data_IF_997338257550
#
_entry.id   IF_997338257550
#
_cell.length_a   1.000
_cell.length_b   1.000
_cell.length_c   1.000
_cell.angle_alpha   90.00
_cell.angle_beta   90.00
_cell.angle_gamma   90.00
#
_symmetry.space_group_name_H-M   'P 1'
#
loop_
_entity.id
_entity.type
_entity.pdbx_description
1 polymer ?
#
# COMPACT_ATOMS: atom_id res chain seq x y z
N UNK A 1 -7.65 -61.35 -20.02
CA UNK A 1 -7.66 -62.73 -21.57
C UNK A 1 -7.25 -63.67 -20.52
N UNK A 2 -8.26 -64.62 -21.07
CA UNK A 2 -8.37 -66.41 -20.01
C UNK A 2 -7.37 -67.14 -20.72
N UNK A 3 -6.46 -67.90 -20.16
CA UNK A 3 -5.41 -68.98 -20.32
C UNK A 3 -6.09 -69.77 -20.99
N UNK A 4 -5.14 -70.23 -21.88
CA UNK A 4 -5.53 -71.43 -22.62
C UNK A 4 -5.51 -72.64 -22.27
N UNK A 5 -4.45 -72.29 -21.18
CA UNK A 5 -4.15 -74.12 -20.68
C UNK A 5 -5.24 -74.50 -19.30
N UNK A 6 -5.65 -73.23 -18.83
CA UNK A 6 -6.11 -73.11 -17.19
C UNK A 6 -7.48 -72.49 -17.02
N UNK A 7 -7.43 -71.68 -18.28
CA UNK A 7 -8.83 -70.94 -18.41
C UNK A 7 -8.97 -69.43 -17.29
N UNK A 8 -8.08 -69.57 -16.30
CA UNK A 8 -7.98 -68.27 -15.79
C UNK A 8 -8.33 -67.38 -16.45
N UNK A 9 -9.04 -66.12 -15.95
CA UNK A 9 -8.93 -64.65 -16.43
C UNK A 9 -7.93 -64.35 -15.78
N UNK A 10 -6.60 -63.52 -16.26
CA UNK A 10 -5.77 -62.67 -15.98
C UNK A 10 -5.99 -61.24 -16.41
N UNK A 11 -5.21 -60.51 -15.90
CA UNK A 11 -4.80 -58.93 -15.89
C UNK A 11 -3.93 -58.97 -17.47
N UNK A 12 -4.75 -57.86 -18.05
CA UNK A 12 -4.31 -57.53 -19.39
C UNK A 12 -2.87 -56.64 -18.96
N UNK A 13 -1.89 -57.40 -19.94
CA UNK A 13 -0.53 -56.86 -20.41
C UNK A 13 0.08 -57.74 -19.36
N UNK A 14 -0.33 -58.67 -18.68
CA UNK A 14 0.74 -59.84 -18.56
C UNK A 14 1.39 -60.73 -19.50
N UNK A 15 2.31 -61.26 -19.95
CA UNK A 15 3.03 -62.31 -20.73
C UNK A 15 3.17 -63.89 -20.39
N UNK A 16 2.66 -63.68 -19.00
CA UNK A 16 2.58 -65.14 -18.57
C UNK A 16 1.28 -65.06 -17.85
N UNK A 17 0.41 -66.18 -17.31
CA UNK A 17 -0.52 -66.67 -16.69
C UNK A 17 -0.35 -66.72 -14.88
N UNK A 18 -0.54 -66.03 -13.95
CA UNK A 18 -0.76 -65.96 -13.25
C UNK A 18 -0.61 -67.11 -12.43
N UNK A 19 -1.80 -67.79 -12.57
CA UNK A 19 -1.77 -69.17 -12.14
C UNK A 19 -1.54 -70.70 -12.43
N UNK A 20 -0.93 -70.51 -13.61
CA UNK A 20 0.32 -71.39 -14.49
C UNK A 20 1.34 -71.33 -14.52
N UNK A 21 1.64 -70.04 -14.81
CA UNK A 21 2.74 -69.90 -15.71
C UNK A 21 3.13 -69.98 -17.10
N UNK A 22 1.81 -70.66 -17.46
CA UNK A 22 1.70 -70.53 -19.12
C UNK A 22 1.65 -69.12 -20.23
N UNK A 23 2.70 -69.00 -20.83
CA UNK A 23 2.19 -68.21 -22.07
C UNK A 23 1.23 -68.03 -22.33
N UNK A 24 1.04 -66.29 -22.38
CA UNK A 24 -0.38 -65.77 -22.74
C UNK A 24 -0.09 -65.19 -24.03
N UNK A 25 0.00 -66.08 -25.04
CA UNK A 25 -0.06 -66.09 -27.02
C UNK A 25 -1.22 -65.29 -27.45
N UNK A 26 -0.69 -63.82 -26.62
CA UNK A 26 -1.82 -63.07 -27.20
C UNK A 26 -1.17 -61.77 -28.05
N UNK A 27 -1.52 -61.82 -29.41
CA UNK A 27 -0.99 -60.44 -30.02
C UNK A 27 -0.53 -59.23 -29.47
N UNK A 28 -0.15 -59.16 -29.58
CA UNK A 28 1.21 -57.61 -28.46
C UNK A 28 0.30 -56.64 -29.12
N UNK A 29 -0.69 -56.35 -29.28
CA UNK A 29 -1.43 -55.04 -30.34
C UNK A 29 -0.93 -53.94 -28.74
N UNK A 30 -0.24 -53.30 -28.51
CA UNK A 30 0.26 -52.25 -27.12
C UNK A 30 -0.63 -51.68 -27.78
N UNK A 31 -1.45 -52.17 -26.42
CA UNK A 31 -2.86 -50.58 -25.88
C UNK A 31 -1.82 -49.47 -25.71
N UNK A 32 -1.80 -48.38 -26.11
CA UNK A 32 -0.86 -47.29 -25.51
C UNK A 32 -1.93 -46.33 -24.80
N UNK A 33 -1.35 -47.06 -23.31
CA UNK A 33 -2.10 -46.05 -22.28
C UNK A 33 -1.61 -44.87 -22.55
N UNK A 34 -1.90 -43.63 -22.65
CA UNK A 34 -1.38 -42.27 -22.47
C UNK A 34 -2.44 -41.56 -21.42
N UNK A 35 -1.26 -42.05 -19.83
CA UNK A 35 -2.43 -41.77 -19.19
C UNK A 35 -2.05 -39.91 -19.44
N UNK A 36 -3.04 -39.35 -19.10
CA UNK A 36 -3.45 -37.64 -19.60
C UNK A 36 -2.46 -37.37 -18.81
N UNK A 37 -1.58 -36.88 -19.48
CA UNK A 37 -0.15 -36.09 -18.99
C UNK A 37 -0.81 -34.70 -18.42
N UNK A 38 -0.23 -34.58 -16.58
CA UNK A 38 -0.75 -33.69 -15.95
C UNK A 38 0.03 -32.46 -16.56
N UNK A 39 -0.81 -31.00 -17.01
CA UNK A 39 -0.47 -29.98 -17.58
C UNK A 39 1.01 -29.49 -16.33
N UNK A 40 2.30 -28.72 -16.80
CA UNK A 40 3.07 -28.30 -16.42
C UNK A 40 3.12 -27.35 -15.03
N UNK A 41 2.29 -26.68 -14.92
CA UNK A 41 1.58 -25.46 -14.37
C UNK A 41 0.94 -26.33 -13.09
N UNK A 42 0.69 -27.32 -12.69
CA UNK A 42 -0.12 -28.42 -11.86
C UNK A 42 1.15 -28.49 -10.92
N UNK A 43 2.46 -29.10 -11.46
CA UNK A 43 3.29 -29.71 -10.40
C UNK A 43 4.21 -28.66 -9.16
N UNK A 44 4.04 -27.17 -9.42
CA UNK A 44 4.60 -26.65 -8.69
C UNK A 44 3.22 -26.58 -7.64
N UNK A 45 2.09 -26.21 -8.00
CA UNK A 45 0.74 -26.20 -6.82
C UNK A 45 1.02 -27.70 -5.96
N UNK A 46 0.86 -28.67 -6.96
CA UNK A 46 1.29 -30.46 -5.98
C UNK A 46 2.28 -30.25 -4.96
N UNK A 47 3.28 -29.90 -5.44
CA UNK A 47 4.31 -29.53 -4.44
C UNK A 47 3.88 -28.14 -3.21
N UNK A 48 3.60 -27.38 -3.53
CA UNK A 48 3.08 -26.73 -2.50
C UNK A 48 1.90 -27.30 -1.83
N UNK A 49 0.83 -27.75 -1.90
CA UNK A 49 -0.12 -28.78 -1.59
C UNK A 49 0.50 -29.73 -0.50
N UNK A 50 1.47 -30.39 -1.19
CA UNK A 50 1.81 -31.61 -0.26
C UNK A 50 3.01 -31.05 0.77
N UNK A 51 3.89 -29.42 0.61
CA UNK A 51 4.59 -29.25 1.46
C UNK A 51 3.36 -28.42 2.57
N UNK A 52 1.98 -27.65 2.27
CA UNK A 52 1.53 -27.42 3.57
C UNK A 52 0.58 -28.91 3.85
N UNK A 53 0.18 -29.81 3.07
CA UNK A 53 0.06 -31.35 4.13
C UNK A 53 0.79 -31.62 4.54
N UNK A 54 2.53 -31.67 4.54
CA UNK A 54 3.58 -31.94 5.35
C UNK A 54 3.52 -30.39 6.96
N UNK A 55 2.87 -29.62 6.60
CA UNK A 55 2.85 -28.75 7.62
C UNK A 55 1.75 -28.73 8.22
N UNK A 56 1.01 -29.67 7.78
CA UNK A 56 -0.01 -30.62 8.24
C UNK A 56 0.69 -32.09 9.29
N UNK A 57 2.11 -32.18 9.28
CA UNK A 57 2.42 -33.20 9.62
C UNK A 57 1.38 -32.82 11.19
N UNK A 58 0.92 -34.11 11.51
CA UNK A 58 -0.10 -34.68 12.42
C UNK A 58 -0.03 -33.70 14.01
N UNK A 59 -1.19 -33.61 14.19
CA UNK A 59 -1.88 -32.99 15.35
C UNK A 59 -1.64 -33.36 16.69
N UNK A 60 -1.06 -34.89 16.66
CA UNK A 60 -0.67 -35.47 17.82
C UNK A 60 0.54 -35.38 18.46
N UNK A 61 1.50 -34.84 17.93
CA UNK A 61 3.15 -34.81 18.29
C UNK A 61 3.40 -33.94 20.06
N UNK A 62 2.48 -33.15 20.25
CA UNK A 62 3.05 -31.79 21.54
C UNK A 62 2.04 -33.09 22.27
N UNK A 63 3.09 -33.49 23.43
CA UNK A 63 2.61 -34.03 24.39
C UNK A 63 1.23 -33.22 25.08
N UNK A 64 0.36 -34.25 25.91
CA UNK A 64 -0.91 -33.66 26.41
C UNK A 64 -0.88 -32.46 27.56
N UNK A 65 0.34 -32.43 28.18
CA UNK A 65 0.96 -31.70 29.52
C UNK A 65 1.41 -30.43 28.54
N UNK A 66 1.56 -30.41 27.70
CA UNK A 66 2.54 -29.45 26.83
C UNK A 66 1.17 -28.26 25.98
N UNK A 67 0.11 -29.59 25.67
CA UNK A 67 -0.97 -28.79 25.24
C UNK A 67 -2.05 -27.77 26.48
N UNK A 68 -1.91 -28.65 27.50
CA UNK A 68 -2.41 -28.05 28.74
C UNK A 68 -2.01 -26.76 28.83
N UNK A 69 -0.62 -26.35 28.71
CA UNK A 69 0.15 -25.51 29.33
C UNK A 69 0.34 -24.29 28.11
N UNK A 70 0.10 -24.54 26.94
CA UNK A 70 -0.12 -24.05 25.70
C UNK A 70 -1.60 -23.22 25.95
N UNK A 71 -2.32 -24.37 26.05
CA UNK A 71 -4.02 -23.43 26.09
C UNK A 71 -4.39 -22.83 27.71
N UNK A 72 -3.33 -22.55 28.27
CA UNK A 72 -3.29 -21.79 29.95
C UNK A 72 -2.80 -20.77 29.31
N UNK A 73 -1.69 -20.47 28.88
CA UNK A 73 -1.10 -19.65 28.58
C UNK A 73 -1.61 -18.57 27.54
N UNK A 74 -2.31 -19.36 26.64
CA UNK A 74 -3.17 -18.52 25.43
C UNK A 74 -4.67 -18.47 25.97
N UNK A 75 -5.06 -19.09 26.78
CA UNK A 75 -6.64 -18.58 28.03
C UNK A 75 -6.32 -17.43 28.37
N UNK A 76 -5.21 -16.84 28.70
CA UNK A 76 -4.90 -15.17 28.96
C UNK A 76 -5.56 -14.26 27.80
N UNK A 77 -6.46 -13.65 27.98
CA UNK A 77 -6.87 -13.06 27.12
C UNK A 77 -5.91 -11.85 26.63
N UNK A 78 -4.80 -11.19 27.57
CA UNK A 78 -3.69 -10.57 26.93
C UNK A 78 -3.00 -11.51 25.62
N UNK A 79 -2.67 -12.62 26.08
CA UNK A 79 -1.67 -13.63 25.04
C UNK A 79 -2.60 -13.49 23.65
N UNK A 80 -3.66 -13.70 24.01
CA UNK A 80 -4.83 -13.82 22.80
C UNK A 80 -4.89 -12.29 21.59
N UNK A 81 -4.89 -11.52 22.45
CA UNK A 81 -4.72 -10.11 22.14
C UNK A 81 -3.70 -10.02 21.08
N UNK A 82 -2.60 -10.26 21.65
CA UNK A 82 -0.97 -9.66 21.49
C UNK A 82 -1.01 -10.98 19.89
N UNK A 83 -1.44 -11.95 20.18
CA UNK A 83 -1.71 -13.11 18.86
C UNK A 83 -2.61 -12.82 17.76
N UNK A 84 -3.34 -11.87 18.02
CA UNK A 84 -4.43 -11.00 17.27
C UNK A 84 -3.73 -10.32 16.10
N UNK A 85 -2.78 -9.38 16.73
CA UNK A 85 -1.78 -8.62 15.77
C UNK A 85 -2.29 -8.90 14.68
N UNK A 86 -1.38 -10.22 14.59
CA UNK A 86 -1.36 -11.02 12.93
C UNK A 86 -2.74 -11.51 12.73
N UNK A 87 -3.28 -11.15 11.86
CA UNK A 87 -4.87 -11.92 11.78
C UNK A 87 -4.60 -13.37 11.30
N UNK A 88 -5.64 -14.23 12.46
CA UNK A 88 -5.62 -15.44 11.89
C UNK A 88 -4.60 -15.87 13.05
N UNK A 89 -3.46 -15.71 13.37
CA UNK A 89 -2.63 -16.36 13.88
C UNK A 89 -3.07 -17.25 15.50
N UNK A 90 -3.60 -16.40 15.98
CA UNK A 90 -4.47 -17.19 16.91
C UNK A 90 -5.27 -18.04 16.76
N UNK A 91 -5.54 -17.76 15.85
CA UNK A 91 -6.69 -19.12 15.55
C UNK A 91 -5.49 -20.48 14.56
N UNK A 92 -4.61 -20.07 13.78
CA UNK A 92 -3.69 -21.12 13.58
C UNK A 92 -2.74 -21.90 14.68
N UNK A 93 -2.75 -20.93 15.68
CA UNK A 93 -1.65 -21.68 17.30
C UNK A 93 -2.94 -23.13 17.63
N UNK A 94 -4.09 -22.33 17.61
CA UNK A 94 -5.07 -23.19 18.08
C UNK A 94 -5.99 -24.29 17.32
N UNK A 95 -5.43 -24.47 16.09
CA UNK A 95 -5.71 -25.83 15.46
C UNK A 95 -7.15 -25.27 14.67
N UNK A 96 -7.73 -23.91 15.08
CA UNK A 96 -8.66 -23.45 14.60
C UNK A 96 -8.93 -22.93 12.77
N UNK A 97 -8.04 -22.50 12.35
CA UNK A 97 -8.09 -21.77 11.30
C UNK A 97 -8.62 -22.06 10.18
N UNK A 98 -8.81 -23.38 10.56
CA UNK A 98 -10.23 -23.37 9.28
C UNK A 98 -11.66 -23.00 9.43
N UNK A 99 -11.68 -22.10 10.46
CA UNK A 99 -12.86 -21.58 10.83
C UNK A 99 -13.23 -19.90 10.13
N UNK A 100 -11.61 -19.76 10.02
CA UNK A 100 -10.87 -18.21 9.49
C UNK A 100 -10.78 -18.20 8.58
N UNK A 101 -9.52 -19.04 7.70
CA UNK A 101 -9.37 -18.93 6.58
C UNK A 101 -9.36 -18.08 5.58
N UNK A 102 -10.93 -17.97 5.00
CA UNK A 102 -11.60 -16.97 4.38
C UNK A 102 -11.51 -15.85 4.38
N UNK A 103 -11.81 -15.52 5.81
CA UNK A 103 -11.88 -14.08 6.23
C UNK A 103 -10.37 -13.59 6.28
N UNK A 104 -8.79 -14.56 6.59
CA UNK A 104 -7.54 -14.15 6.56
C UNK A 104 -7.56 -13.88 4.83
N UNK A 105 -7.85 -14.82 4.24
CA UNK A 105 -7.72 -14.70 2.59
C UNK A 105 -8.67 -12.96 1.98
N UNK A 106 -9.94 -12.72 2.54
CA UNK A 106 -10.50 -11.95 1.95
C UNK A 106 -9.67 -10.37 3.06
N UNK A 107 -9.20 -10.51 4.11
CA UNK A 107 -8.41 -9.54 4.66
C UNK A 107 -7.07 -9.40 3.58
N UNK A 108 -6.63 -10.16 3.21
CA UNK A 108 -5.09 -10.11 2.31
C UNK A 108 -5.55 -9.57 1.21
N UNK A 109 -6.59 -10.04 0.98
CA UNK A 109 -7.35 -9.12 -0.74
C UNK A 109 -7.26 -7.74 -0.94
N UNK A 110 -8.19 -7.58 0.41
CA UNK A 110 -8.71 -6.21 0.46
C UNK A 110 -7.74 -5.10 1.29
N UNK A 111 -6.68 -5.80 2.24
CA UNK A 111 -5.00 -5.26 2.19
C UNK A 111 -4.21 -4.53 0.70
N UNK A 112 -4.25 -5.72 -0.20
CA UNK A 112 -3.53 -5.64 -1.18
C UNK A 112 -4.08 -4.74 -2.37
N UNK A 113 -5.08 -4.76 -2.54
CA UNK A 113 -5.83 -4.06 -3.31
C UNK A 113 -5.89 -2.65 -2.98
N UNK A 114 -5.90 -1.85 -1.85
CA UNK A 114 -5.82 -1.15 -1.18
C UNK A 114 -5.07 -0.71 -0.85
N UNK A 115 -3.98 -0.99 -0.73
CA UNK A 115 -2.40 -0.67 -1.04
C UNK A 115 -2.09 -0.17 -2.60
N UNK A 116 -2.35 -1.53 -2.83
CA UNK A 116 -2.02 -0.75 -4.46
C UNK A 116 -3.02 0.31 -5.14
N UNK A 117 -4.30 0.44 -4.67
CA UNK A 117 -5.02 2.18 -4.73
C UNK A 117 -4.44 2.74 -3.79
N UNK A 118 -3.38 3.23 -3.00
CA UNK A 118 -3.57 3.93 -2.33
C UNK A 118 -3.39 5.26 -2.45
N UNK A 119 -3.75 6.33 -1.87
CA UNK A 119 -4.12 7.92 -1.98
C UNK A 119 -5.03 7.98 -2.73
N UNK A 120 -6.27 6.78 -3.10
CA UNK A 120 -7.48 7.04 -3.67
C UNK A 120 -8.65 7.14 -2.90
N UNK A 121 -9.62 7.11 -3.04
CA UNK A 121 -11.01 7.11 -2.20
C UNK A 121 -10.95 5.27 -2.11
N UNK A 122 -11.13 4.85 -3.20
CA UNK A 122 -11.35 3.27 -3.14
C UNK A 122 -10.37 2.58 -2.27
N UNK A 123 -9.50 2.66 -2.33
CA UNK A 123 -7.95 2.69 -1.58
C UNK A 123 -8.31 2.76 0.20
N UNK A 124 -8.61 3.90 0.27
CA UNK A 124 -9.08 4.45 1.62
C UNK A 124 -10.02 3.16 2.16
N UNK A 125 -11.17 3.10 1.85
CA UNK A 125 -12.41 1.92 1.43
C UNK A 125 -11.85 0.62 1.56
N UNK A 126 -10.74 0.30 0.89
CA UNK A 126 -11.00 -1.14 1.28
C UNK A 126 -9.48 -1.31 2.21
N UNK A 127 -9.05 -0.39 2.75
CA UNK A 127 -7.72 -0.58 3.82
C UNK A 127 -9.09 -0.72 4.91
N UNK A 128 -10.06 -0.06 5.16
CA UNK A 128 -10.83 0.35 6.09
C UNK A 128 -11.61 -0.80 6.74
N UNK A 129 -12.14 -1.79 4.92
CA UNK A 129 -12.61 -3.07 4.98
C UNK A 129 -11.39 -4.30 5.31
N UNK A 130 -10.60 -3.90 5.22
CA UNK A 130 -9.44 -4.83 5.66
C UNK A 130 -9.04 -4.67 7.22
N UNK A 131 -9.28 -3.55 7.96
CA UNK A 131 -9.06 -3.45 9.79
C UNK A 131 -10.45 -3.95 10.15
N UNK A 132 -11.63 -3.80 9.47
CA UNK A 132 -12.66 -4.32 9.81
C UNK A 132 -13.12 -5.88 10.01
N UNK A 133 -12.48 -6.64 8.86
CA UNK A 133 -12.32 -8.11 9.05
C UNK A 133 -11.40 -8.63 9.83
N UNK A 134 -9.93 -8.07 10.26
CA UNK A 134 -9.00 -8.11 10.81
C UNK A 134 -9.71 -8.07 12.30
N UNK A 135 -10.13 -6.56 12.57
CA UNK A 135 -11.31 -7.00 14.16
C UNK A 135 -11.86 -7.98 14.50
N UNK A 136 -13.02 -8.34 13.15
CA UNK A 136 -13.68 -9.13 12.93
C UNK A 136 -12.88 -10.46 13.66
N UNK A 137 -11.63 -11.33 12.78
CA UNK A 137 -11.11 -12.25 13.31
C UNK A 137 -10.62 -12.24 14.66
N UNK A 138 -10.08 -11.33 14.67
CA UNK A 138 -9.41 -11.14 16.81
C UNK A 138 -10.89 -11.35 17.56
N UNK A 139 -11.65 -10.54 17.39
CA UNK A 139 -12.43 -10.78 18.05
C UNK A 139 -13.28 -12.32 18.84
N UNK A 140 -13.49 -12.65 17.35
CA UNK A 140 -13.98 -14.18 17.05
C UNK A 140 -13.12 -15.19 17.68
N UNK A 141 -12.02 -14.54 18.30
CA UNK A 141 -10.75 -15.79 18.72
C UNK A 141 -11.53 -16.44 20.37
N UNK A 142 -12.16 -15.33 21.40
CA UNK A 142 -12.61 -15.90 22.55
C UNK A 142 -13.39 -14.93 23.37
N UNK A 143 -12.89 -13.37 22.88
CA UNK A 143 -13.22 -12.61 23.95
C UNK A 143 -14.96 -12.71 23.73
N UNK A 144 -16.19 -12.89 22.88
CA UNK A 144 -17.04 -12.93 22.94
C UNK A 144 -17.78 -13.90 23.37
N UNK A 145 -16.94 -14.66 23.78
CA UNK A 145 -17.31 -15.98 25.01
C UNK A 145 -17.86 -16.05 26.04
N UNK A 146 -17.01 -14.84 26.33
CA UNK A 146 -16.59 -14.82 28.36
C UNK A 146 -17.72 -13.30 28.50
N UNK A 147 -17.52 -12.57 27.48
CA UNK A 147 -18.22 -11.21 27.53
C UNK A 147 -19.73 -11.61 27.48
N UNK A 148 -20.29 -11.53 28.47
CA UNK A 148 -22.23 -12.08 28.24
C UNK A 148 -22.85 -10.58 27.76
N UNK A 149 -22.70 -9.27 28.41
CA UNK A 149 -23.40 -8.00 27.89
C UNK A 149 -23.14 -7.41 26.33
N UNK A 150 -24.29 -7.50 25.56
CA UNK A 150 -24.14 -6.17 24.16
C UNK A 150 -23.01 -5.62 24.78
N UNK A 151 -23.54 -4.61 25.45
CA UNK A 151 -22.33 -3.15 25.49
C UNK A 151 -21.05 -3.91 26.01
N UNK A 152 -20.58 -4.90 26.25
CA UNK A 152 -19.02 -4.88 26.41
C UNK A 152 -18.36 -5.40 25.26
N UNK A 153 -19.73 -6.55 24.87
CA UNK A 153 -19.12 -6.86 23.42
C UNK A 153 -18.62 -5.73 22.14
N UNK A 154 -19.66 -4.96 22.33
CA UNK A 154 -19.57 -3.28 21.82
C UNK A 154 -18.49 -2.35 21.68
N UNK A 155 -17.96 -2.49 23.33
CA UNK A 155 -16.93 -1.44 23.54
C UNK A 155 -15.73 -2.73 23.38
N UNK A 156 -15.23 -3.41 23.35
CA UNK A 156 -14.49 -4.83 23.40
C UNK A 156 -14.21 -4.57 21.61
N UNK A 157 -15.02 -4.59 20.51
CA UNK A 157 -15.14 -4.37 19.23
C UNK A 157 -14.22 -3.07 18.98
N UNK A 158 -14.74 -2.17 19.45
CA UNK A 158 -14.25 -0.55 19.19
C UNK A 158 -12.83 -0.56 19.48
N UNK A 159 -12.65 -1.21 21.17
CA UNK A 159 -10.71 -0.90 21.36
C UNK A 159 -10.14 -2.15 20.41
N UNK A 160 -10.71 -3.37 20.21
CA UNK A 160 -9.70 -3.82 18.74
C UNK A 160 -9.83 -3.29 17.41
N UNK A 161 -10.69 -2.47 17.52
CA UNK A 161 -10.60 -1.99 15.84
C UNK A 161 -9.76 -0.31 16.16
N UNK A 162 -9.89 0.16 17.36
CA UNK A 162 -8.87 1.13 17.51
C UNK A 162 -7.31 1.06 17.26
N UNK A 163 -6.81 -0.45 18.29
CA UNK A 163 -5.59 -0.94 18.34
C UNK A 163 -5.28 -1.24 16.99
N UNK A 164 -5.80 -1.87 16.22
CA UNK A 164 -5.74 -2.62 14.49
C UNK A 164 -5.52 -0.87 13.93
N UNK A 165 -6.38 -0.22 14.15
CA UNK A 165 -6.17 1.13 13.35
C UNK A 165 -5.20 1.96 13.38
N UNK A 166 -4.08 2.10 14.54
CA UNK A 166 -3.38 2.40 15.44
C UNK A 166 -1.57 1.89 14.27
N UNK A 167 -2.38 0.58 14.65
CA UNK A 167 -0.94 -0.49 14.26
C UNK A 167 -0.76 -0.11 12.97
N UNK A 168 -1.91 0.07 11.77
CA UNK A 168 -2.13 0.14 11.02
C UNK A 168 -1.51 1.26 10.26
N UNK A 169 -1.63 2.39 10.78
CA UNK A 169 -1.31 3.55 11.05
C UNK A 169 0.12 3.83 11.13
N UNK A 170 0.86 3.33 12.49
CA UNK A 170 2.33 3.17 12.59
C UNK A 170 3.08 2.36 11.69
N UNK A 171 2.69 1.17 11.38
CA UNK A 171 3.56 0.00 10.54
C UNK A 171 4.33 0.60 9.92
N UNK A 172 3.41 1.54 8.38
CA UNK A 172 4.09 1.54 7.09
C UNK A 172 5.19 2.93 8.24
N UNK A 173 5.19 3.86 8.81
CA UNK A 173 6.35 4.91 9.27
C UNK A 173 7.27 3.84 10.16
N UNK A 174 7.23 2.33 10.81
CA UNK A 174 8.40 2.10 11.33
C UNK A 174 9.08 1.10 10.38
N UNK A 175 8.46 0.08 9.13
CA UNK A 175 8.61 -0.98 8.29
C UNK A 175 9.41 -0.22 6.90
N UNK A 176 9.15 1.34 6.55
CA UNK A 176 9.07 2.15 5.44
C UNK A 176 9.63 3.82 6.23
N UNK A 177 10.45 4.00 6.91
CA UNK A 177 10.69 5.15 7.60
C UNK A 177 10.88 6.30 6.71
N UNK A 178 11.23 6.32 5.28
CA UNK A 178 11.81 7.02 4.37
C UNK A 178 10.50 7.39 2.79
N UNK A 179 9.47 6.73 3.13
CA UNK A 179 8.67 7.00 2.67
C UNK A 179 7.62 7.28 2.96
N UNK A 180 7.03 8.72 2.44
CA UNK A 180 5.42 9.11 2.22
C UNK A 180 5.13 9.33 1.35
N UNK A 181 3.69 10.40 0.97
CA UNK A 181 3.20 10.41 -0.04
C UNK A 181 2.45 11.99 0.17
N UNK A 182 1.91 12.64 -0.96
CA UNK A 182 0.91 13.90 -0.99
C UNK A 182 0.30 14.00 -2.24
N UNK A 183 -0.70 14.76 -2.24
CA UNK A 183 -1.51 15.12 -3.63
C UNK A 183 -0.98 16.31 -4.42
N UNK A 184 -0.86 16.21 -5.50
CA UNK A 184 -0.39 17.82 -6.04
C UNK A 184 -2.27 18.48 -6.32
N UNK A 185 -1.18 19.99 -6.22
CA UNK A 185 -2.65 20.76 -6.95
C UNK A 185 -2.20 21.31 -7.99
N UNK A 186 -1.63 21.48 -8.97
CA UNK A 186 -0.45 21.80 -10.09
C UNK A 186 -1.50 20.96 -11.06
N UNK A 187 -1.53 21.26 -12.37
CA UNK A 187 -1.90 20.51 -13.48
C UNK A 187 0.17 21.20 -14.23
N UNK A 188 1.10 20.20 -14.79
CA UNK A 188 1.61 20.33 -15.85
C UNK A 188 2.17 19.36 -16.86
N UNK A 189 2.05 20.26 -17.66
CA UNK A 189 1.43 19.36 -18.92
C UNK A 189 2.35 18.86 -19.41
N UNK A 190 3.73 18.92 -19.41
CA UNK A 190 4.77 18.34 -20.09
C UNK A 190 4.99 16.84 -19.51
N UNK A 191 4.83 17.20 -17.82
CA UNK A 191 4.82 15.92 -16.95
C UNK A 191 3.25 14.82 -17.35
N UNK A 192 2.04 14.93 -18.24
CA UNK A 192 1.00 14.87 -17.79
C UNK A 192 0.19 15.09 -16.33
N UNK A 193 1.09 15.93 -15.60
CA UNK A 193 0.69 15.77 -14.07
C UNK A 193 -1.09 16.39 -14.15
N UNK A 194 -1.61 16.26 -13.01
CA UNK A 194 -3.13 16.89 -12.64
C UNK A 194 -3.58 16.80 -11.23
N UNK A 195 -4.32 18.01 -11.15
CA UNK A 195 -4.73 17.78 -10.26
C UNK A 195 -5.34 16.96 -9.04
N UNK A 196 -4.46 16.62 -7.94
CA UNK A 196 -5.64 15.38 -7.39
C UNK A 196 -3.93 14.18 -7.58
N UNK A 197 -3.48 13.75 -8.59
CA UNK A 197 -2.50 13.02 -8.63
C UNK A 197 -1.79 12.63 -7.45
N UNK A 198 -0.85 11.59 -6.95
CA UNK A 198 -0.52 11.22 -5.64
C UNK A 198 0.44 10.40 -5.88
N UNK A 199 1.41 11.22 -5.30
CA UNK A 199 2.95 10.80 -5.61
C UNK A 199 3.41 10.14 -4.32
N UNK A 200 4.64 9.24 -4.49
CA UNK A 200 5.50 8.43 -3.25
C UNK A 200 6.28 9.26 -3.10
N UNK A 201 7.33 9.71 -2.33
CA UNK A 201 7.99 10.73 -2.07
C UNK A 201 9.00 10.21 -1.21
N UNK A 202 9.85 10.17 -1.41
CA UNK A 202 11.23 9.77 -0.32
C UNK A 202 11.67 10.84 0.10
N UNK A 203 12.04 10.44 1.47
CA UNK A 203 12.36 11.54 2.48
C UNK A 203 14.16 11.90 2.00
N UNK A 204 14.61 12.95 2.29
CA UNK A 204 15.40 13.83 1.96
C UNK A 204 16.38 13.14 3.28
N UNK A 205 17.35 12.41 3.01
CA UNK A 205 18.36 12.29 3.77
C UNK A 205 19.53 13.28 4.40
N UNK A 206 19.88 13.69 3.61
CA UNK A 206 20.41 15.01 3.35
C UNK A 206 19.83 16.60 3.04
N UNK A 207 19.84 17.12 4.21
CA UNK A 207 18.84 18.59 4.08
C UNK A 207 20.02 19.89 3.40
N UNK A 208 21.21 19.62 3.13
CA UNK A 208 21.82 20.22 2.26
C UNK A 208 21.56 19.72 0.60
N UNK A 209 20.99 18.82 0.38
CA UNK A 209 20.86 18.37 -0.76
C UNK A 209 20.66 19.21 -1.64
N UNK A 210 21.02 19.59 -2.69
CA UNK A 210 20.58 21.12 -4.01
C UNK A 210 19.51 20.34 -4.86
N UNK A 211 18.36 20.94 -4.65
CA UNK A 211 17.50 19.91 -5.24
C UNK A 211 17.48 20.69 -6.65
N UNK A 212 17.36 20.08 -8.26
CA UNK A 212 17.31 20.77 -9.10
C UNK A 212 16.16 21.36 -9.47
N UNK A 213 16.07 22.59 -10.19
CA UNK A 213 14.76 22.67 -11.24
C UNK A 213 13.70 21.86 -11.42
N UNK A 214 12.46 21.95 -11.74
CA UNK A 214 11.26 21.34 -11.98
C UNK A 214 11.73 19.93 -11.05
N UNK A 215 12.32 19.79 -9.97
CA UNK A 215 11.62 18.35 -9.06
C UNK A 215 10.09 18.68 -8.42
N UNK A 216 9.44 17.85 -8.33
CA UNK A 216 8.53 17.71 -7.28
C UNK A 216 9.03 17.37 -5.70
N UNK A 217 8.79 18.27 -5.18
CA UNK A 217 8.72 18.20 -4.19
C UNK A 217 7.47 18.02 -2.68
N UNK A 218 7.46 17.28 -1.71
CA UNK A 218 6.47 17.54 -0.39
C UNK A 218 6.93 18.68 0.37
N UNK A 219 5.86 19.31 -0.03
CA UNK A 219 6.20 20.83 1.36
C UNK A 219 4.98 21.16 2.46
N UNK A 220 5.32 21.30 3.38
CA UNK A 220 4.94 21.65 4.84
C UNK A 220 4.43 23.21 4.58
N UNK A 221 3.10 23.68 4.07
CA UNK A 221 3.58 25.66 4.47
C UNK A 221 3.04 25.81 5.49
N UNK A 222 4.00 26.30 6.27
CA UNK A 222 4.08 27.17 7.73
C UNK A 222 3.84 28.30 7.63
N UNK A 223 3.65 28.72 6.65
CA UNK A 223 3.28 30.54 6.68
C UNK A 223 1.84 30.56 6.09
N UNK A 224 1.37 29.93 5.35
CA UNK A 224 0.12 29.90 4.52
C UNK A 224 -1.38 30.13 6.09
N UNK A 225 -0.69 29.46 6.97
CA UNK A 225 -1.76 29.33 8.32
C UNK A 225 -2.18 31.11 8.50
N UNK A 226 -1.35 31.84 8.55
CA UNK A 226 -1.42 33.18 9.18
C UNK A 226 -2.03 33.82 8.83
N UNK A 227 -2.74 34.24 7.25
CA UNK A 227 -3.38 34.66 6.39
C UNK A 227 -5.34 34.11 6.75
N UNK A 228 -5.45 33.07 7.32
CA UNK A 228 -6.98 32.75 7.42
C UNK A 228 -6.96 31.93 8.79
N UNK A 229 -7.79 32.54 10.08
CA UNK A 229 -8.04 32.06 10.80
C UNK A 229 -9.53 31.08 10.40
N UNK A 230 -10.39 30.86 9.23
CA UNK A 230 -11.12 30.27 9.07
C UNK A 230 -10.93 29.00 7.83
N UNK A 231 -9.56 28.62 7.58
CA UNK A 231 -9.22 27.31 6.68
C UNK A 231 -8.74 27.02 7.51
N UNK A 232 -9.64 25.95 8.34
CA UNK A 232 -9.86 25.27 9.26
C UNK A 232 -9.60 23.83 8.74
N UNK A 233 -9.89 23.38 7.18
CA UNK A 233 -9.24 22.32 6.56
C UNK A 233 -8.01 22.46 6.30
N UNK A 234 -7.57 21.21 7.32
CA UNK A 234 -6.25 20.71 7.50
C UNK A 234 -5.07 21.03 7.52
N UNK A 235 -4.61 21.52 8.71
CA UNK A 235 -3.69 21.92 9.48
C UNK A 235 -2.41 20.81 9.81
N UNK A 236 -2.56 19.68 8.81
CA UNK A 236 -1.72 18.30 8.42
C UNK A 236 -1.57 18.35 7.08
N UNK A 237 -1.89 19.04 6.14
CA UNK A 237 -1.81 18.58 4.35
C UNK A 237 -0.50 19.00 3.78
N UNK A 238 0.50 18.15 4.08
CA UNK A 238 1.73 18.35 3.15
C UNK A 238 1.12 18.16 1.67
N UNK A 239 1.41 19.06 0.81
CA UNK A 239 1.38 19.03 -0.51
C UNK A 239 2.51 19.03 -1.23
N UNK A 240 2.22 18.48 -2.53
CA UNK A 240 3.24 18.73 -3.77
C UNK A 240 3.56 19.86 -4.37
N UNK A 241 4.43 20.40 -3.96
CA UNK A 241 4.91 21.58 -5.30
C UNK A 241 5.87 21.33 -6.04
N UNK A 242 6.47 22.25 -7.10
CA UNK A 242 7.48 22.10 -8.44
C UNK A 242 8.34 23.40 -7.93
N UNK A 243 10.03 23.06 -7.49
CA UNK A 243 10.67 23.68 -7.44
C UNK A 243 10.97 24.80 -8.86
N UNK A 244 10.61 26.13 -8.74
CA UNK A 244 11.32 27.24 -9.57
C UNK A 244 12.36 27.91 -9.53
N UNK A 245 12.49 28.00 -8.55
CA UNK A 245 13.89 29.13 -8.05
C UNK A 245 14.56 28.31 -7.00
N UNK A 246 15.72 28.31 -7.46
CA UNK A 246 17.14 27.65 -6.74
C UNK A 246 17.64 29.07 -5.71
N UNK A 247 18.13 28.58 -4.63
CA UNK A 247 18.98 29.60 -3.99
C UNK A 247 19.94 30.24 -4.61
N UNK A 248 19.80 31.92 -4.18
CA UNK A 248 20.03 33.29 -5.11
C UNK A 248 19.68 33.61 -6.09
N UNK A 249 18.98 32.94 -6.68
CA UNK A 249 18.12 33.34 -7.80
C UNK A 249 16.87 34.35 -7.76
N UNK A 250 16.71 35.05 -8.72
CA UNK A 250 15.25 35.79 -8.81
C UNK A 250 14.35 35.46 -9.64
N UNK A 251 13.36 35.38 -8.85
CA UNK A 251 12.26 35.17 -10.07
C UNK A 251 11.00 36.20 -10.26
N UNK A 252 11.42 35.98 -11.82
CA UNK A 252 9.85 37.06 -11.95
C UNK A 252 8.71 36.44 -12.70
N UNK A 253 7.31 36.67 -12.78
CA UNK A 253 6.18 36.29 -13.57
C UNK A 253 6.17 36.99 -14.11
N UNK A 254 6.04 36.60 -15.71
CA UNK A 254 5.45 38.11 -16.62
C UNK A 254 4.50 36.84 -18.01
N UNK A 255 4.11 37.40 -18.31
CA UNK A 255 3.17 37.22 -19.97
C UNK A 255 2.83 35.40 -19.32
N UNK A 256 2.02 35.00 -18.36
CA UNK A 256 2.16 33.84 -17.89
C UNK A 256 3.38 32.55 -17.79
N UNK A 257 4.67 33.04 -17.65
CA UNK A 257 5.73 32.59 -17.56
C UNK A 257 6.86 33.10 -16.25
N UNK A 258 7.21 32.06 -15.89
CA UNK A 258 8.23 32.26 -15.13
C UNK A 258 9.71 32.81 -16.09
N UNK A 259 10.71 33.71 -14.96
CA UNK A 259 11.00 34.40 -15.81
C UNK A 259 12.91 34.30 -14.73
N UNK A 260 13.64 33.24 -14.75
CA UNK A 260 14.97 33.21 -13.63
C UNK A 260 16.01 34.30 -14.72
N UNK A 261 16.84 35.20 -14.03
CA UNK A 261 18.05 35.81 -14.44
C UNK A 261 18.25 36.09 -15.77
N UNK A 262 16.70 36.56 -16.70
CA UNK A 262 16.37 36.67 -17.73
C UNK A 262 15.81 36.05 -19.07
N UNK A 263 16.15 34.26 -18.19
CA UNK A 263 15.70 33.18 -19.39
C UNK A 263 14.03 33.07 -18.87
N UNK A 264 13.66 33.14 -19.71
CA UNK A 264 11.87 32.73 -20.03
C UNK A 264 11.94 31.33 -19.64
N UNK A 265 11.54 30.86 -18.62
CA UNK A 265 11.32 28.92 -18.78
C UNK A 265 9.87 28.60 -19.66
N UNK A 266 10.12 27.59 -19.98
CA UNK A 266 8.67 26.79 -20.69
C UNK A 266 7.54 26.41 -20.62
N UNK A 267 6.82 27.23 -20.50
CA UNK A 267 4.99 27.36 -19.46
C UNK A 267 4.64 25.68 -19.38
N UNK A 268 5.04 24.96 -20.42
CA UNK A 268 4.28 23.56 -20.38
C UNK A 268 5.04 22.42 -19.35
N UNK A 269 6.68 23.18 -19.65
CA UNK A 269 7.08 21.98 -18.00
C UNK A 269 6.95 22.88 -16.50
N UNK A 270 7.30 24.42 -16.37
CA UNK A 270 6.93 25.21 -15.58
C UNK A 270 5.75 25.73 -15.70
N UNK A 271 4.53 25.57 -15.41
CA UNK A 271 3.32 26.52 -15.56
C UNK A 271 3.03 27.05 -13.98
N UNK A 272 2.57 28.41 -14.44
CA UNK A 272 2.59 29.86 -13.23
C UNK A 272 0.99 28.97 -13.07
N UNK A 273 0.81 28.71 -11.72
CA UNK A 273 -0.67 28.51 -11.38
C UNK A 273 -1.81 29.56 -11.22
N UNK A 274 -2.73 29.18 -11.37
CA UNK A 274 -4.23 30.32 -11.94
C UNK A 274 -4.25 31.50 -10.65
N UNK A 275 -3.47 31.17 -9.51
CA UNK A 275 -3.81 32.40 -8.22
C UNK A 275 -2.95 33.03 -8.78
N UNK A 276 -1.77 32.68 -9.08
CA UNK A 276 -0.33 33.94 -9.58
C UNK A 276 -0.38 34.16 -10.99
N UNK A 277 -1.18 33.97 -11.90
CA UNK A 277 -1.58 34.60 -13.11
C UNK A 277 -2.50 35.50 -12.93
N UNK A 278 -3.50 35.45 -12.14
CA UNK A 278 -4.54 36.40 -11.38
C UNK A 278 -3.79 37.69 -10.47
N UNK A 279 -2.86 37.32 -9.79
CA UNK A 279 -1.94 38.15 -9.02
C UNK A 279 -0.49 38.24 -8.79
N UNK A 280 -0.09 38.79 -10.11
CA UNK A 280 1.26 38.25 -10.41
C UNK A 280 2.07 39.27 -9.69
N UNK A 281 3.34 38.94 -8.79
CA UNK A 281 4.29 39.57 -7.78
C UNK A 281 4.50 41.24 -8.78
N UNK A 282 4.49 41.88 -8.33
CA UNK A 282 4.78 43.50 -8.70
C UNK A 282 6.12 43.66 -8.72
N UNK A 283 7.28 42.88 -8.05
CA UNK A 283 8.82 43.29 -7.89
C UNK A 283 9.23 41.49 -8.35
N UNK A 284 10.06 41.77 -8.82
CA UNK A 284 11.00 40.69 -9.02
C UNK A 284 11.54 39.94 -7.28
N UNK A 285 11.01 38.86 -6.87
CA UNK A 285 11.13 37.47 -5.90
C UNK A 285 12.75 37.15 -5.89
N UNK A 286 13.29 37.99 -4.67
CA UNK A 286 14.82 37.51 -4.90
C UNK A 286 14.69 35.72 -3.63
N UNK A 287 15.20 34.86 -3.82
CA UNK A 287 15.30 33.92 -3.43
C UNK A 287 16.22 33.48 -2.49
N UNK A 288 16.44 33.36 -0.75
CA UNK A 288 17.26 33.26 0.47
C UNK A 288 18.19 32.07 -0.29
N UNK A 289 18.85 32.00 0.58
CA UNK A 289 20.61 31.15 0.17
C UNK A 289 19.79 29.71 1.18
N UNK A 290 18.86 29.30 1.68
CA UNK A 290 18.33 28.51 2.09
C UNK A 290 16.91 28.36 2.09
N UNK A 291 16.87 28.76 1.12
CA UNK A 291 15.35 28.55 0.55
C UNK A 291 14.92 28.03 -1.22
N UNK A 292 14.16 27.70 -1.44
CA UNK A 292 13.42 27.54 -3.05
C UNK A 292 12.33 28.55 -3.00
N UNK A 293 12.02 29.02 -4.46
CA UNK A 293 10.89 28.84 -5.11
C UNK A 293 10.06 27.94 -5.45
N UNK A 294 9.01 27.56 -4.48
CA UNK A 294 7.99 26.63 -4.41
C UNK A 294 6.76 26.93 -5.13
N UNK A 295 6.13 26.19 -6.43
CA UNK A 295 4.88 26.62 -6.49
C UNK A 295 3.48 25.58 -6.44
N UNK A 296 2.58 25.89 -5.73
CA UNK A 296 1.42 24.95 -6.07
C UNK A 296 0.50 25.53 -6.54
N UNK A 297 -0.72 25.04 -6.96
CA UNK A 297 -2.37 25.75 -6.91
C UNK A 297 -3.02 25.90 -5.14
N UNK A 298 -2.76 27.49 -5.10
CA UNK A 298 -3.79 27.76 -3.91
C UNK A 298 -5.61 28.90 -4.43
N UNK A 299 -5.97 28.23 -3.26
CA UNK A 299 -6.91 28.41 -2.79
C UNK A 299 -7.41 29.98 -2.45
N UNK A 300 -6.75 30.76 -3.56
CA UNK A 300 -6.97 32.27 -3.03
C UNK A 300 -8.28 33.03 -3.11
N UNK A 301 -8.91 32.98 -2.43
CA UNK A 301 -10.08 33.74 -2.17
C UNK A 301 -9.61 35.14 -1.54
N UNK A 302 -9.02 35.73 -2.54
CA UNK A 302 -8.73 37.22 -2.27
C UNK A 302 -10.19 37.85 -2.70
N UNK A 303 -10.89 38.32 -1.37
CA UNK A 303 -11.97 39.19 -0.95
C UNK A 303 -11.52 40.57 -0.43
N UNK A 304 -10.30 40.59 -0.25
CA UNK A 304 -10.26 42.65 0.73
C UNK A 304 -8.96 42.25 0.59
N UNK A 305 -7.72 42.15 0.47
CA UNK A 305 -6.37 42.62 0.99
C UNK A 305 -5.14 42.84 -0.43
N UNK A 306 -5.63 42.78 -1.41
CA UNK A 306 -4.53 43.39 -2.39
C UNK A 306 -3.32 44.02 -2.28
N UNK A 307 -3.06 44.71 -0.79
CA UNK A 307 -2.30 45.54 -0.63
C UNK A 307 -0.89 44.44 0.58
N UNK A 308 -1.03 43.25 0.60
CA UNK A 308 -0.27 42.27 1.15
C UNK A 308 0.37 41.15 0.19
N UNK A 309 -0.36 41.21 -1.03
CA UNK A 309 -0.06 40.19 -2.19
C UNK A 309 1.39 39.60 -2.84
N UNK A 310 2.51 40.93 -2.73
CA UNK A 310 3.85 40.46 -2.68
C UNK A 310 4.41 39.63 -1.58
N UNK A 311 3.80 39.98 -0.58
CA UNK A 311 4.24 39.36 0.96
C UNK A 311 3.92 38.02 0.67
N UNK A 312 2.52 37.97 0.82
CA UNK A 312 1.93 37.06 0.67
C UNK A 312 1.98 35.87 -0.29
N UNK A 313 2.47 36.18 -1.77
CA UNK A 313 3.57 35.37 -2.39
C UNK A 313 4.81 34.61 -1.91
N UNK A 314 5.39 36.11 -1.28
CA UNK A 314 7.11 35.59 -0.59
C UNK A 314 6.72 34.63 0.40
N UNK A 315 5.73 34.60 1.16
CA UNK A 315 5.26 33.86 2.20
C UNK A 315 4.93 32.20 1.77
N UNK A 316 4.60 32.39 1.04
CA UNK A 316 4.21 30.90 0.40
C UNK A 316 4.46 30.34 -0.79
N UNK A 317 5.36 30.79 -1.43
CA UNK A 317 6.23 30.38 -2.99
C UNK A 317 7.51 30.10 -2.28
N UNK A 318 8.73 31.07 -1.57
CA UNK A 318 9.66 30.74 -0.59
C UNK A 318 9.75 29.55 0.39
N UNK A 319 10.24 28.71 -0.15
CA UNK A 319 9.87 27.39 0.97
C UNK A 319 11.60 26.88 1.59
N UNK A 320 11.81 26.97 2.88
CA UNK A 320 12.95 26.85 3.48
C UNK A 320 13.41 25.56 3.01
N UNK A 321 14.70 24.94 2.95
CA UNK A 321 14.79 23.69 2.94
C UNK A 321 14.23 22.82 3.62
N UNK A 322 14.81 23.06 5.04
CA UNK A 322 14.37 22.14 6.19
C UNK A 322 12.19 22.57 6.18
N UNK A 323 11.84 22.77 5.44
CA UNK A 323 10.40 22.48 5.26
C UNK A 323 10.01 21.63 3.92
N UNK A 324 11.18 21.28 3.07
CA UNK A 324 10.91 20.62 2.18
C UNK A 324 10.96 18.83 2.87
N UNK A 325 9.89 18.39 2.77
CA UNK A 325 9.82 17.14 3.36
C UNK A 325 10.88 15.71 2.71
N UNK A 326 10.31 15.48 1.19
CA UNK A 326 11.12 14.79 0.31
C UNK A 326 11.13 14.86 -1.08
N UNK A 327 11.54 14.30 -1.74
CA UNK A 327 11.20 14.18 -3.19
C UNK A 327 10.37 13.46 -3.85
N UNK A 328 9.18 13.92 -4.17
CA UNK A 328 8.57 13.01 -5.43
C UNK A 328 9.56 12.50 -6.20
N UNK A 329 9.33 10.79 -6.34
CA UNK A 329 9.85 9.60 -7.46
C UNK A 329 8.80 8.77 -8.13
N UNK A 330 7.14 8.79 -7.62
CA UNK A 330 6.77 7.87 -8.12
C UNK A 330 5.36 8.48 -8.15
N UNK A 331 4.68 8.44 -9.47
CA UNK A 331 3.36 9.20 -9.43
C UNK A 331 2.25 7.94 -9.51
N UNK A 332 1.96 7.61 -8.25
CA UNK A 332 0.98 6.69 -7.94
C UNK A 332 -0.47 6.07 -8.08
N UNK A 333 -0.80 7.51 -8.39
CA UNK A 333 -2.62 7.67 -8.90
C UNK A 333 -2.52 8.92 -9.65
N UNK A 334 -3.41 8.24 -10.64
CA UNK A 334 -4.30 7.12 -11.01
C UNK A 334 -3.18 5.90 -11.28
N UNK A 335 -3.79 5.03 -11.86
CA UNK A 335 -3.16 3.79 -12.04
C UNK A 335 -2.88 3.84 -13.68
N UNK A 336 -3.96 4.45 -14.82
CA UNK A 336 -3.24 4.94 -16.03
C UNK A 336 -1.99 5.71 -16.22
N UNK A 337 -1.72 6.67 -15.27
CA UNK A 337 -0.71 7.46 -15.30
C UNK A 337 0.55 6.90 -14.52
N UNK A 338 0.60 5.65 -13.75
CA UNK A 338 1.81 5.54 -12.69
C UNK A 338 3.15 4.98 -13.44
N UNK A 339 3.78 5.95 -13.22
CA UNK A 339 4.92 6.03 -13.73
C UNK A 339 6.17 6.78 -12.42
N UNK A 340 7.51 6.43 -12.94
CA UNK A 340 8.78 6.93 -12.22
C UNK A 340 9.06 8.16 -12.80
N UNK A 341 9.30 9.44 -12.18
CA UNK A 341 9.25 10.83 -12.37
C UNK A 341 10.95 10.74 -12.59
N UNK A 342 11.84 9.97 -12.18
CA UNK A 342 13.47 9.65 -12.38
C UNK A 342 13.96 8.60 -13.75
#
# INVERSE_FOLDING_TARGET
>A
MRCARCEFENIPGLARCIRCGSILEACSEVIQIHPPRMPAWRRPLRGAGRRLRGWHLAPGSLPPHMQKAADSFLSETTVGLLLSIIPGLAHLLRRRYREVWWLVILWLAFLCVGLYLYGSNPGALLIGLAIAVHAWIAVRYSLFREVGGLAAKVCAVLLVVVAVAILYWVTPRVVVPGLTGGRTALTIPALDIHPGDYFVVRRLADPNLTLPRGTLVLIRPQSIYNLRPDAYQDRSQSMIGQVIGLPHETVCVKDNAFILSGRRLDPTRFPVPAWLQRYPPRSPIPVPANSYFVTSEYAASARDNMRYLDRAIYQTCIVKAAEIRGRAFLQWWPLERRRFLE
#
